data_IF_946333578677
#
_entry.id   IF_946333578677
#
_cell.length_a   1.000
_cell.length_b   1.000
_cell.length_c   1.000
_cell.angle_alpha   90.00
_cell.angle_beta   90.00
_cell.angle_gamma   90.00
#
_symmetry.space_group_name_H-M   'P 1'
#
loop_
_entity.id
_entity.type
_entity.pdbx_description
1 polymer ?
#
# COMPACT_ATOMS: atom_id res chain seq x y z
N UNK A 1 20.31 27.70 32.54
CA UNK A 1 18.83 28.47 32.02
C UNK A 1 18.88 27.40 30.40
N UNK A 2 18.10 26.77 30.36
CA UNK A 2 17.63 26.22 28.98
C UNK A 2 16.79 27.17 28.06
N UNK A 3 17.58 27.12 26.98
CA UNK A 3 16.72 27.91 25.90
C UNK A 3 15.41 27.62 25.36
N UNK A 4 14.27 27.98 25.62
CA UNK A 4 12.62 28.02 25.19
C UNK A 4 13.02 28.04 23.28
N UNK A 5 12.81 27.03 23.13
CA UNK A 5 12.36 26.97 22.02
C UNK A 5 11.30 27.93 20.95
N UNK A 6 10.94 28.83 20.54
CA UNK A 6 10.18 29.73 19.93
C UNK A 6 8.88 28.90 19.76
N UNK A 7 7.20 29.10 19.87
CA UNK A 7 6.28 28.00 19.83
C UNK A 7 5.83 28.92 17.93
N UNK A 8 6.70 29.15 17.02
CA UNK A 8 5.77 29.33 15.62
C UNK A 8 6.15 29.04 14.45
N UNK A 9 5.94 27.43 14.40
CA UNK A 9 6.00 27.04 13.12
C UNK A 9 4.89 26.16 12.48
N UNK A 10 3.47 27.12 12.42
CA UNK A 10 2.24 26.36 11.80
C UNK A 10 1.61 27.52 10.83
N UNK A 11 2.40 27.29 9.89
CA UNK A 11 1.56 27.81 8.30
C UNK A 11 2.12 26.89 6.99
N UNK A 12 1.77 26.69 6.93
CA UNK A 12 1.45 25.98 4.91
C UNK A 12 1.14 24.79 4.71
N UNK A 13 0.14 23.99 4.64
CA UNK A 13 0.03 22.88 4.11
C UNK A 13 -1.67 23.24 3.60
N UNK A 14 -1.75 23.28 1.98
CA UNK A 14 -2.90 24.10 1.28
C UNK A 14 -3.95 22.86 1.47
N UNK A 15 -5.01 22.63 1.87
CA UNK A 15 -6.10 21.52 1.79
C UNK A 15 -6.52 21.69 0.44
N UNK A 16 -6.12 20.81 -0.15
CA UNK A 16 -7.35 20.57 -1.51
C UNK A 16 -8.43 19.60 -1.38
N UNK A 17 -9.14 20.74 -0.63
CA UNK A 17 -10.85 19.92 -0.69
C UNK A 17 -11.38 19.52 -2.42
N UNK A 18 -11.39 18.57 -2.69
CA UNK A 18 -12.19 18.16 -4.06
C UNK A 18 -13.37 17.64 -3.62
N UNK A 19 -14.01 18.46 -4.12
CA UNK A 19 -15.69 17.98 -3.89
C UNK A 19 -15.84 16.96 -5.07
N UNK A 20 -16.04 15.76 -5.11
CA UNK A 20 -17.00 14.53 -5.65
C UNK A 20 -18.11 14.43 -5.32
N UNK A 21 -19.32 15.27 -5.94
CA UNK A 21 -20.51 14.63 -5.90
C UNK A 21 -21.18 13.29 -6.20
N UNK A 22 -20.96 12.07 -5.44
CA UNK A 22 -21.01 10.90 -5.88
C UNK A 22 -22.54 10.29 -4.90
N UNK A 23 -23.95 10.24 -5.48
CA UNK A 23 -24.98 9.38 -5.30
C UNK A 23 -24.92 8.64 -4.21
N UNK A 24 -24.90 8.40 -3.00
CA UNK A 24 -24.53 7.23 -1.78
C UNK A 24 -25.86 6.44 -2.00
N UNK A 25 -25.71 5.20 -0.88
CA UNK A 25 -27.13 4.86 -0.67
C UNK A 25 -28.06 5.08 -0.21
N UNK A 26 -29.50 5.19 0.21
CA UNK A 26 -30.29 5.96 0.77
C UNK A 26 -30.14 5.83 1.85
N UNK A 27 -30.31 6.90 3.11
CA UNK A 27 -29.86 6.75 4.42
C UNK A 27 -28.61 7.21 5.07
N UNK A 28 -27.53 7.70 4.24
CA UNK A 28 -26.19 8.30 4.31
C UNK A 28 -26.34 9.65 3.86
N UNK A 29 -26.07 11.01 4.32
CA UNK A 29 -26.17 12.06 4.34
C UNK A 29 -24.52 12.37 3.62
N UNK A 30 -24.36 12.65 2.46
CA UNK A 30 -23.44 12.45 1.63
C UNK A 30 -21.59 12.84 1.75
N UNK A 31 -21.57 13.37 3.40
CA UNK A 31 -20.78 14.06 3.90
C UNK A 31 -19.58 12.84 4.63
N UNK A 32 -19.98 11.47 4.10
CA UNK A 32 -19.16 10.15 4.45
C UNK A 32 -19.00 9.31 3.49
N UNK A 33 -19.06 9.57 2.38
CA UNK A 33 -18.30 8.60 1.26
C UNK A 33 -17.27 8.78 0.77
N UNK A 34 -16.50 7.69 0.46
CA UNK A 34 -15.31 7.33 -0.82
C UNK A 34 -15.36 8.01 -1.45
N UNK A 35 -14.36 8.11 -2.94
CA UNK A 35 -14.25 8.49 -4.03
C UNK A 35 -15.23 8.17 -5.02
N UNK A 36 -15.45 6.79 -4.66
CA UNK A 36 -16.39 5.91 -5.27
C UNK A 36 -17.96 5.88 -4.57
N UNK A 37 -18.23 6.70 -3.71
CA UNK A 37 -19.98 7.24 -3.58
C UNK A 37 -20.72 5.65 -2.73
N UNK A 38 -19.23 4.98 -1.97
CA UNK A 38 -20.02 4.06 -1.12
C UNK A 38 -19.53 4.29 0.06
N UNK A 39 -20.08 4.33 1.25
CA UNK A 39 -19.76 4.74 2.51
C UNK A 39 -18.19 4.70 3.36
N UNK A 40 -17.95 5.32 3.52
CA UNK A 40 -16.52 5.29 3.39
C UNK A 40 -16.60 6.15 5.26
N UNK A 41 -15.36 6.46 5.89
CA UNK A 41 -14.58 6.82 6.64
C UNK A 41 -15.43 8.02 7.07
N UNK A 42 -14.60 9.09 5.61
CA UNK A 42 -15.20 9.95 5.99
C UNK A 42 -13.93 11.53 6.48
N UNK A 43 -13.54 12.32 5.65
CA UNK A 43 -12.51 13.43 5.86
C UNK A 43 -12.58 14.76 6.49
N UNK A 44 -14.36 14.95 7.05
CA UNK A 44 -14.78 15.76 7.57
C UNK A 44 -14.81 15.43 9.27
N UNK A 45 -14.64 13.98 9.36
CA UNK A 45 -14.96 14.04 11.15
C UNK A 45 -13.77 13.95 11.83
N UNK A 46 -13.71 14.21 13.03
CA UNK A 46 -12.74 14.47 14.17
C UNK A 46 -11.96 13.36 14.43
N UNK A 47 -10.85 13.35 15.01
CA UNK A 47 -10.35 12.23 15.46
C UNK A 47 -11.06 11.51 16.65
N UNK A 48 -12.10 12.52 17.34
CA UNK A 48 -13.32 11.24 18.02
C UNK A 48 -14.34 10.88 17.52
N UNK A 49 -14.39 10.83 16.98
CA UNK A 49 -16.14 10.97 15.46
C UNK A 49 -15.22 9.61 15.47
N UNK A 50 -14.24 9.56 14.34
CA UNK A 50 -13.51 8.64 13.64
C UNK A 50 -13.40 7.44 15.23
N UNK A 51 -12.98 7.58 15.97
CA UNK A 51 -12.71 6.76 17.21
C UNK A 51 -14.06 6.00 17.16
N UNK A 52 -15.18 6.60 17.36
CA UNK A 52 -16.29 6.01 17.73
C UNK A 52 -16.54 4.88 16.86
N UNK A 53 -16.61 5.03 15.23
CA UNK A 53 -16.39 3.91 14.73
C UNK A 53 -15.89 2.16 14.97
N UNK A 54 -14.79 2.45 15.69
CA UNK A 54 -14.20 1.14 16.14
C UNK A 54 -14.80 0.83 17.68
N UNK A 55 -15.97 0.98 18.26
CA UNK A 55 -17.34 0.97 19.22
C UNK A 55 -18.25 1.07 18.05
N UNK A 56 -18.86 0.74 17.21
CA UNK A 56 -19.96 1.40 16.64
C UNK A 56 -21.08 0.64 17.53
N UNK A 57 -22.28 1.69 17.59
CA UNK A 57 -23.79 1.08 18.29
C UNK A 57 -24.40 1.59 17.02
N UNK A 58 -24.39 1.59 15.98
CA UNK A 58 -24.84 1.17 14.75
C UNK A 58 -24.20 0.00 13.95
N UNK A 59 -25.45 -0.72 13.46
CA UNK A 59 -25.07 -1.81 12.50
C UNK A 59 -25.15 -1.38 11.08
N UNK A 60 -24.98 0.10 10.92
CA UNK A 60 -24.55 0.39 9.51
C UNK A 60 -23.27 0.68 9.36
N UNK A 61 -22.62 1.44 10.04
CA UNK A 61 -21.55 1.62 11.04
C UNK A 61 -20.95 0.23 10.71
N UNK A 62 -20.99 -0.60 11.87
CA UNK A 62 -20.03 -1.68 11.66
C UNK A 62 -20.19 -2.80 10.64
N UNK A 63 -20.82 -2.77 9.30
CA UNK A 63 -20.74 -3.47 8.35
C UNK A 63 -20.15 -2.64 7.44
N UNK A 64 -20.10 -1.03 7.52
CA UNK A 64 -19.24 -0.56 6.73
C UNK A 64 -17.83 -0.77 6.70
N UNK A 65 -17.15 -0.88 8.32
CA UNK A 65 -16.23 -0.71 9.23
C UNK A 65 -15.54 -2.62 8.47
N UNK A 66 -15.92 -3.43 8.79
CA UNK A 66 -15.90 -4.98 8.63
C UNK A 66 -15.76 -4.95 6.87
N UNK A 67 -16.78 -4.03 6.30
CA UNK A 67 -16.78 -4.41 4.80
C UNK A 67 -14.85 -3.90 4.26
N UNK A 68 -14.93 -2.68 4.80
CA UNK A 68 -13.23 -2.37 4.75
C UNK A 68 -12.28 -3.13 5.22
N UNK A 69 -12.37 -3.51 6.23
CA UNK A 69 -11.49 -4.39 6.53
C UNK A 69 -11.66 -5.91 5.76
N UNK A 70 -12.34 -6.29 5.32
CA UNK A 70 -12.65 -7.99 4.65
C UNK A 70 -11.78 -7.60 3.18
N UNK A 71 -11.80 -6.15 2.69
CA UNK A 71 -10.99 -6.04 1.51
C UNK A 71 -9.79 -6.89 0.92
N UNK A 72 -9.11 -6.79 1.86
CA UNK A 72 -7.77 -7.40 1.90
C UNK A 72 -7.78 -9.03 1.41
N UNK A 73 -8.63 -9.39 2.58
CA UNK A 73 -8.92 -10.95 2.47
C UNK A 73 -9.67 -11.46 1.04
N UNK A 74 -10.93 -10.71 0.54
CA UNK A 74 -11.38 -10.82 -0.16
C UNK A 74 -10.48 -11.00 -1.70
N UNK A 75 -9.82 -9.75 -1.96
CA UNK A 75 -8.75 -10.15 -2.84
C UNK A 75 -7.72 -11.18 -2.68
N UNK A 76 -7.41 -11.41 -1.57
CA UNK A 76 -6.43 -12.71 -1.41
C UNK A 76 -7.27 -13.70 -1.97
N UNK A 77 -8.33 -14.02 -1.50
CA UNK A 77 -9.00 -15.53 -2.07
C UNK A 77 -9.24 -15.31 -3.54
N UNK A 78 -9.53 -14.04 -4.17
CA UNK A 78 -9.57 -14.05 -5.52
C UNK A 78 -8.28 -14.04 -6.35
N UNK A 79 -6.77 -13.93 -5.92
CA UNK A 79 -5.42 -14.30 -6.02
C UNK A 79 -5.87 -15.98 -5.97
N UNK A 80 -5.54 -16.65 -5.11
CA UNK A 80 -5.67 -17.70 -4.92
C UNK A 80 -6.50 -18.74 -5.46
N UNK A 81 -7.57 -18.31 -6.19
CA UNK A 81 -7.89 -18.81 -7.25
C UNK A 81 -7.72 -18.84 -8.31
N UNK A 82 -6.58 -17.83 -8.56
CA UNK A 82 -5.90 -17.22 -9.82
C UNK A 82 -4.74 -18.19 -9.87
N UNK A 83 -4.27 -18.60 -9.19
CA UNK A 83 -2.76 -19.52 -8.60
C UNK A 83 -3.59 -20.42 -9.03
N UNK A 84 -4.57 -21.24 -8.67
CA UNK A 84 -5.27 -22.58 -8.63
C UNK A 84 -5.36 -22.83 -10.39
N UNK A 85 -6.26 -22.10 -10.91
CA UNK A 85 -5.85 -21.59 -12.23
C UNK A 85 -5.12 -21.45 -13.20
N UNK A 86 -3.97 -21.06 -12.41
CA UNK A 86 -2.47 -20.89 -13.44
C UNK A 86 -1.70 -22.61 -13.21
N UNK A 87 -2.13 -23.19 -11.80
CA UNK A 87 -1.36 -24.43 -12.06
C UNK A 87 -2.26 -25.39 -12.76
N UNK A 88 -3.16 -25.08 -12.88
CA UNK A 88 -3.94 -26.12 -13.64
C UNK A 88 -4.10 -25.94 -15.26
N UNK A 89 -3.21 -24.42 -15.59
CA UNK A 89 -2.97 -24.46 -16.94
C UNK A 89 -1.55 -24.79 -16.88
N UNK A 90 -0.34 -25.21 -16.04
CA UNK A 90 0.77 -25.54 -16.19
C UNK A 90 1.88 -24.61 -16.36
N UNK A 91 0.85 -23.13 -16.17
CA UNK A 91 1.98 -21.71 -16.27
C UNK A 91 3.34 -21.78 -15.44
N UNK A 92 3.31 -22.36 -14.36
CA UNK A 92 4.31 -22.76 -13.13
C UNK A 92 5.36 -23.83 -13.49
N UNK A 93 4.70 -24.62 -14.24
CA UNK A 93 5.82 -26.11 -15.07
C UNK A 93 7.14 -24.99 -15.82
N UNK A 94 6.74 -23.62 -16.58
CA UNK A 94 7.86 -22.58 -17.30
C UNK A 94 8.69 -22.12 -15.86
N UNK A 95 8.72 -22.11 -14.94
CA UNK A 95 9.45 -21.73 -13.68
C UNK A 95 10.10 -23.28 -12.92
N UNK A 96 9.81 -24.21 -13.28
CA UNK A 96 10.55 -25.42 -12.59
C UNK A 96 10.39 -25.75 -11.38
N UNK A 97 9.64 -24.59 -10.51
CA UNK A 97 8.77 -24.57 -9.57
C UNK A 97 8.56 -23.04 -8.99
N UNK A 98 7.46 -22.49 -8.56
CA UNK A 98 7.19 -21.03 -7.90
C UNK A 98 6.23 -20.48 -7.46
N UNK A 99 6.14 -19.71 -6.78
CA UNK A 99 5.15 -18.49 -6.34
C UNK A 99 4.33 -17.49 -7.40
N UNK A 100 3.35 -17.31 -6.88
CA UNK A 100 2.73 -15.94 -8.35
C UNK A 100 3.40 -14.87 -8.76
N UNK A 101 4.05 -14.32 -7.41
CA UNK A 101 5.21 -12.92 -7.49
C UNK A 101 6.16 -13.34 -8.19
N UNK A 102 6.84 -14.59 -8.30
CA UNK A 102 7.89 -15.51 -8.98
C UNK A 102 7.46 -15.56 -11.10
N UNK A 103 6.38 -15.60 -10.54
CA UNK A 103 5.47 -15.91 -12.26
C UNK A 103 5.46 -14.69 -13.08
N UNK A 104 4.72 -13.46 -11.97
CA UNK A 104 4.87 -12.23 -12.54
C UNK A 104 5.51 -11.70 -12.66
N UNK A 105 6.52 -11.66 -11.85
CA UNK A 105 8.16 -11.18 -11.99
C UNK A 105 8.81 -11.73 -13.07
N UNK A 106 9.04 -12.73 -13.63
CA UNK A 106 9.21 -13.25 -14.51
C UNK A 106 8.32 -12.92 -15.77
N UNK A 107 7.66 -12.55 -16.14
CA UNK A 107 6.91 -12.60 -17.32
C UNK A 107 6.96 -11.32 -18.07
N UNK A 108 8.09 -10.35 -17.82
CA UNK A 108 8.84 -9.06 -18.63
C UNK A 108 9.70 -10.04 -19.46
N UNK A 109 10.61 -10.83 -18.67
CA UNK A 109 11.61 -11.85 -19.56
C UNK A 109 11.24 -12.87 -20.50
N UNK A 110 10.11 -13.25 -20.03
CA UNK A 110 9.46 -14.24 -21.17
C UNK A 110 9.05 -13.13 -21.80
N UNK A 111 8.61 -12.53 -22.23
CA UNK A 111 7.52 -11.64 -22.98
C UNK A 111 9.19 -11.50 -24.52
N UNK A 112 10.36 -10.61 -23.61
CA UNK A 112 11.39 -10.13 -24.37
C UNK A 112 12.14 -11.43 -25.08
N UNK A 113 11.71 -12.60 -24.80
CA UNK A 113 12.16 -14.24 -25.50
C UNK A 113 11.17 -15.03 -25.59
N UNK A 114 10.30 -14.46 -26.03
CA UNK A 114 8.96 -15.52 -26.44
C UNK A 114 8.64 -16.65 -27.25
N UNK A 115 9.57 -15.71 -28.37
CA UNK A 115 9.90 -17.46 -29.04
C UNK A 115 10.72 -18.63 -28.68
N UNK A 116 11.61 -17.69 -27.86
CA UNK A 116 12.60 -18.77 -27.34
C UNK A 116 11.85 -20.32 -26.13
N UNK A 117 11.02 -18.97 -25.35
CA UNK A 117 10.29 -19.72 -24.57
C UNK A 117 9.48 -20.70 -25.33
N UNK A 118 8.96 -20.37 -26.00
CA UNK A 118 7.76 -21.31 -27.27
C UNK A 118 8.24 -22.40 -27.56
N UNK A 119 9.31 -22.32 -28.26
CA UNK A 119 10.53 -23.09 -28.69
C UNK A 119 10.60 -24.42 -27.87
N UNK A 120 11.05 -24.25 -26.56
CA UNK A 120 11.13 -24.80 -25.33
C UNK A 120 10.32 -25.52 -24.56
N UNK A 121 9.14 -24.34 -24.04
CA UNK A 121 7.93 -25.08 -23.31
C UNK A 121 6.48 -25.15 -24.16
N UNK A 122 6.54 -24.88 -25.49
CA UNK A 122 5.71 -25.44 -26.09
C UNK A 122 4.32 -24.39 -26.52
N UNK A 123 3.03 -25.29 -26.45
CA UNK A 123 1.54 -24.78 -26.44
C UNK A 123 1.69 -23.97 -24.90
N UNK A 124 2.03 -24.06 -23.51
CA UNK A 124 2.13 -23.46 -22.44
C UNK A 124 2.98 -22.34 -22.48
N UNK A 125 3.76 -22.03 -23.33
CA UNK A 125 4.19 -21.03 -23.44
C UNK A 125 3.70 -20.37 -23.90
N UNK A 126 2.84 -20.78 -25.13
CA UNK A 126 1.98 -19.78 -26.09
C UNK A 126 0.81 -18.85 -25.79
N UNK A 127 0.13 -19.94 -25.05
CA UNK A 127 -0.87 -19.81 -24.15
C UNK A 127 -0.18 -19.13 -23.06
N UNK A 128 0.14 -19.02 -21.94
CA UNK A 128 0.88 -18.14 -20.66
C UNK A 128 0.81 -16.57 -21.98
N UNK A 129 2.18 -16.44 -22.81
CA UNK A 129 1.63 -14.78 -23.45
C UNK A 129 0.55 -14.95 -23.99
N UNK A 130 -0.69 -15.50 -24.74
CA UNK A 130 -1.67 -14.91 -25.04
C UNK A 130 -3.02 -14.58 -24.12
N UNK A 131 -2.75 -15.19 -23.23
CA UNK A 131 -3.50 -15.35 -21.57
C UNK A 131 -3.97 -13.61 -21.72
N UNK A 132 -4.69 -13.04 -21.82
CA UNK A 132 -4.90 -11.59 -21.73
C UNK A 132 -5.06 -11.59 -20.18
N UNK A 133 -6.13 -12.06 -19.74
CA UNK A 133 -6.76 -12.11 -18.34
C UNK A 133 -5.19 -12.34 -17.24
N UNK A 134 -4.33 -13.18 -17.61
CA UNK A 134 -3.26 -13.37 -17.00
C UNK A 134 -2.24 -11.77 -16.81
N UNK A 135 -2.16 -11.33 -18.12
CA UNK A 135 -1.68 -9.52 -18.14
C UNK A 135 -2.68 -8.66 -16.99
N UNK A 136 -3.69 -8.93 -17.41
CA UNK A 136 -4.39 -7.87 -16.96
C UNK A 136 -4.30 -7.90 -14.98
N UNK A 137 -4.36 -9.62 -14.84
CA UNK A 137 -4.37 -9.40 -13.10
C UNK A 137 -3.15 -9.07 -12.65
N UNK A 138 -2.04 -9.36 -13.23
CA UNK A 138 -0.71 -9.43 -13.17
C UNK A 138 -0.79 -7.78 -12.63
N UNK A 139 -1.08 -7.11 -13.51
CA UNK A 139 -0.79 -5.17 -13.78
C UNK A 139 -1.69 -4.83 -12.47
N UNK A 140 -3.03 -5.53 -12.01
CA UNK A 140 -3.95 -4.54 -11.29
C UNK A 140 -3.16 -5.52 -10.02
N UNK A 141 -3.01 -6.89 -9.64
CA UNK A 141 -2.21 -7.17 -8.27
C UNK A 141 -1.08 -6.14 -7.92
N UNK A 142 -0.05 -5.81 -9.18
CA UNK A 142 1.54 -5.11 -8.48
C UNK A 142 0.46 -3.91 -8.11
N UNK A 143 -0.53 -3.43 -8.15
CA UNK A 143 -0.83 -2.49 -7.26
C UNK A 143 -1.65 -2.69 -5.60
N UNK A 144 -2.31 -3.99 -6.04
CA UNK A 144 -3.16 -4.41 -4.34
C UNK A 144 -1.65 -4.04 -3.06
N UNK A 145 -1.12 -4.59 -3.28
CA UNK A 145 0.22 -4.35 -1.75
C UNK A 145 -0.03 -2.98 -1.39
N UNK A 146 0.13 -2.40 -1.91
CA UNK A 146 0.48 -0.59 -2.02
C UNK A 146 -0.89 -0.53 -1.12
N UNK A 147 -2.19 -0.57 -2.02
CA UNK A 147 -3.69 0.17 -1.48
C UNK A 147 -4.44 -0.65 -0.04
N UNK A 148 -3.54 -2.56 -0.44
CA UNK A 148 -4.12 -3.01 1.04
C UNK A 148 -3.37 -2.64 2.20
N UNK A 149 -2.08 -1.79 2.15
CA UNK A 149 -0.94 -1.55 2.87
C UNK A 149 -1.80 -0.30 3.64
N UNK A 150 -2.02 0.70 3.07
CA UNK A 150 -3.14 1.89 3.17
C UNK A 150 -4.13 2.44 4.04
N UNK A 151 -5.21 0.80 3.85
CA UNK A 151 -5.84 0.55 4.57
C UNK A 151 -5.22 -0.08 5.84
N UNK A 152 -4.72 -0.94 6.00
CA UNK A 152 -4.49 -1.67 6.90
C UNK A 152 -3.64 -0.40 8.04
N UNK A 153 -2.54 0.48 7.59
CA UNK A 153 -1.88 0.85 8.48
C UNK A 153 -2.28 1.98 9.08
N UNK A 154 -3.59 2.52 7.98
CA UNK A 154 -4.67 3.63 8.50
C UNK A 154 -5.31 3.41 9.63
N UNK A 155 -5.97 2.05 9.67
CA UNK A 155 -6.99 1.22 10.02
C UNK A 155 -6.43 1.41 11.33
N UNK A 156 -4.83 1.13 11.85
CA UNK A 156 -4.14 0.47 12.68
C UNK A 156 -3.93 2.03 13.52
N UNK A 157 -3.51 2.54 12.98
CA UNK A 157 -3.20 3.96 13.83
C UNK A 157 -4.55 4.91 14.33
N UNK A 158 -6.00 4.89 13.29
CA UNK A 158 -6.88 5.36 13.82
C UNK A 158 -7.42 4.46 15.34
N UNK A 159 -7.74 3.04 15.13
CA UNK A 159 -8.14 2.50 15.59
C UNK A 159 -7.25 2.32 17.06
N UNK A 160 -5.75 2.54 17.04
CA UNK A 160 -4.70 2.73 17.52
C UNK A 160 -5.07 4.51 19.18
N UNK A 161 -5.43 5.18 18.14
CA UNK A 161 -5.96 6.60 18.57
C UNK A 161 -7.19 6.11 19.38
N UNK A 162 -8.65 5.81 18.83
CA UNK A 162 -9.70 5.44 19.55
C UNK A 162 -9.19 4.67 20.57
N UNK A 163 -8.63 3.81 21.17
CA UNK A 163 -8.21 2.36 22.54
C UNK A 163 -7.01 3.64 23.29
N UNK A 164 -6.94 5.22 22.44
CA UNK A 164 -6.04 5.73 23.70
C UNK A 164 -4.43 5.89 23.67
N UNK A 165 -3.93 4.97 22.91
CA UNK A 165 -2.57 4.55 22.34
C UNK A 165 -1.80 5.28 21.76
N UNK A 166 -2.48 5.72 20.93
CA UNK A 166 -2.05 6.43 19.64
C UNK A 166 -2.34 8.04 19.68
N UNK A 167 -1.87 9.19 19.83
CA UNK A 167 -2.70 10.91 20.10
C UNK A 167 -2.33 11.36 18.70
N UNK A 168 -3.71 11.42 17.73
CA UNK A 168 -3.72 11.80 16.46
C UNK A 168 -4.35 13.57 16.68
N UNK A 169 -4.09 14.65 15.96
CA UNK A 169 -4.63 15.45 16.09
C UNK A 169 -5.95 15.76 14.79
N UNK A 170 -6.74 16.12 14.84
CA UNK A 170 -7.97 16.01 13.90
C UNK A 170 -7.63 15.77 12.17
N UNK A 171 -6.87 16.44 11.73
CA UNK A 171 -6.03 16.82 10.43
C UNK A 171 -5.30 15.86 10.36
N UNK A 172 -4.36 15.25 11.17
CA UNK A 172 -3.85 13.95 11.21
C UNK A 172 -5.17 12.70 10.93
N UNK A 173 -6.06 12.67 11.74
CA UNK A 173 -6.93 11.57 11.47
C UNK A 173 -7.65 11.90 10.03
N UNK A 174 -8.07 12.75 9.85
CA UNK A 174 -8.83 13.12 8.50
C UNK A 174 -7.54 13.03 7.55
N UNK A 175 -6.75 12.90 7.37
CA UNK A 175 -5.92 12.77 6.63
C UNK A 175 -5.42 10.96 5.97
N UNK A 176 -5.54 10.79 7.63
CA UNK A 176 -5.29 9.11 7.71
C UNK A 176 -6.93 8.56 6.72
N UNK A 177 -7.62 9.15 7.23
CA UNK A 177 -8.99 8.68 7.06
C UNK A 177 -9.45 8.87 5.38
N UNK A 178 -8.82 9.79 5.03
CA UNK A 178 -9.14 10.04 3.21
C UNK A 178 -8.17 9.11 2.67
N UNK A 179 -7.14 8.87 3.09
CA UNK A 179 -6.19 7.83 2.44
C UNK A 179 -6.63 6.44 2.29
N UNK A 180 -7.54 6.23 3.60
CA UNK A 180 -8.25 4.82 3.61
C UNK A 180 -9.35 4.74 2.39
N UNK A 181 -9.75 5.80 2.44
CA UNK A 181 -11.09 5.70 1.80
C UNK A 181 -10.70 5.91 0.57
N UNK A 182 -10.05 6.61 -0.02
CA UNK A 182 -9.18 6.41 -1.29
C UNK A 182 -8.87 4.61 -1.65
N UNK A 183 -7.88 4.22 -1.30
CA UNK A 183 -7.20 2.97 -1.20
C UNK A 183 -8.37 1.80 -0.85
N UNK A 184 -9.44 1.95 -0.18
CA UNK A 184 -10.47 1.02 0.10
C UNK A 184 -12.00 1.34 -1.33
N UNK A 185 -11.65 2.49 -1.76
CA UNK A 185 -12.74 2.57 -3.29
C UNK A 185 -11.78 1.92 -4.22
N UNK A 186 -10.32 2.08 -4.25
CA UNK A 186 -9.46 1.22 -5.69
C UNK A 186 -9.59 -0.44 -5.21
N UNK A 187 -9.25 -0.34 -3.91
CA UNK A 187 -9.80 -1.91 -3.52
C UNK A 187 -10.48 -2.56 -3.94
N UNK A 188 -11.79 -1.84 -3.67
CA UNK A 188 -13.29 -2.29 -4.08
C UNK A 188 -13.36 -2.52 -5.97
N UNK A 189 -12.62 -1.82 -6.76
CA UNK A 189 -12.69 -1.64 -8.25
C UNK A 189 -11.77 -2.73 -8.40
N UNK A 190 -10.79 -3.17 -7.55
CA UNK A 190 -9.68 -3.93 -8.19
C UNK A 190 -10.54 -5.59 -7.82
N UNK A 191 -11.11 -5.57 -6.77
CA UNK A 191 -12.31 -6.76 -6.59
C UNK A 191 -12.58 -7.06 -7.54
N UNK A 192 -13.71 -6.18 -8.18
CA UNK A 192 -14.61 -6.26 -9.01
C UNK A 192 -14.39 -7.02 -10.18
N UNK A 193 -12.53 -6.51 -10.95
CA UNK A 193 -11.98 -6.51 -11.74
C UNK A 193 -11.78 -8.44 -11.95
N UNK A 194 -10.79 -8.35 -10.67
CA UNK A 194 -10.70 -9.65 -10.28
C UNK A 194 -11.57 -10.48 -10.74
N UNK A 195 -12.98 -10.61 -9.92
CA UNK A 195 -14.18 -11.32 -10.39
C UNK A 195 -14.21 -11.47 -11.78
N UNK A 196 -14.31 -10.32 -12.59
CA UNK A 196 -14.79 -9.96 -13.85
C UNK A 196 -13.90 -11.00 -14.65
N UNK A 197 -12.90 -11.05 -14.47
CA UNK A 197 -11.54 -11.66 -14.53
C UNK A 197 -10.88 -13.50 -14.22
N UNK A 198 -12.20 -13.74 -13.75
CA UNK A 198 -12.62 -15.56 -13.36
C UNK A 198 -12.15 -16.00 -14.64
N UNK A 199 -11.33 -17.08 -14.25
CA UNK A 199 -11.24 -18.30 -15.41
C UNK A 199 -12.34 -18.85 -15.31
N UNK A 200 -13.40 -18.82 -15.47
CA UNK A 200 -14.73 -19.42 -15.60
C UNK A 200 -14.20 -20.22 -17.15
N UNK A 201 -14.96 -21.91 -16.80
CA UNK A 201 -14.26 -22.68 -17.50
C UNK A 201 -14.59 -22.69 -19.18
N UNK A 202 -14.87 -21.66 -19.62
CA UNK A 202 -15.18 -21.55 -21.11
C UNK A 202 -14.13 -21.11 -21.98
N UNK A 203 -13.97 -21.65 -22.70
CA UNK A 203 -12.54 -21.67 -23.64
C UNK A 203 -12.83 -20.31 -24.70
N UNK A 204 -13.86 -19.32 -24.83
CA UNK A 204 -14.85 -18.49 -25.37
C UNK A 204 -14.77 -17.42 -25.06
N UNK A 205 -14.35 -17.40 -23.74
CA UNK A 205 -15.11 -16.38 -22.79
C UNK A 205 -14.11 -15.17 -23.15
N UNK A 206 -14.20 -13.67 -23.41
CA UNK A 206 -13.26 -12.82 -23.11
C UNK A 206 -11.59 -12.69 -22.50
N UNK A 207 -10.60 -12.57 -23.58
CA UNK A 207 -9.50 -12.39 -22.94
C UNK A 207 -8.73 -14.35 -22.72
N UNK A 208 -9.70 -15.36 -23.23
CA UNK A 208 -8.82 -16.76 -22.89
C UNK A 208 -7.73 -16.67 -24.22
N UNK A 209 -7.10 -16.95 -24.36
CA UNK A 209 -5.79 -17.46 -25.31
C UNK A 209 -6.25 -17.58 -26.81
N UNK A 210 -6.83 -17.36 -27.76
CA UNK A 210 -7.45 -17.77 -29.39
C UNK A 210 -5.93 -19.07 -29.84
N UNK A 211 -6.69 -20.09 -29.88
CA UNK A 211 -6.57 -21.06 -30.87
C UNK A 211 -5.51 -20.80 -31.92
N UNK A 212 -5.84 -20.19 -32.71
CA UNK A 212 -5.57 -19.80 -33.61
C UNK A 212 -4.09 -18.97 -33.65
N UNK A 213 -4.26 -17.79 -32.92
CA UNK A 213 -3.01 -16.99 -32.23
C UNK A 213 -2.08 -17.93 -31.66
N UNK A 214 -2.55 -19.07 -30.98
CA UNK A 214 -1.71 -20.01 -30.61
C UNK A 214 -0.44 -20.92 -31.59
N UNK A 215 -1.31 -21.44 -32.73
CA UNK A 215 -0.91 -22.08 -33.71
C UNK A 215 -0.20 -20.92 -34.86
N UNK A 216 -0.42 -19.65 -34.45
CA UNK A 216 0.36 -18.23 -35.29
C UNK A 216 1.78 -18.49 -34.33
N UNK A 217 1.85 -18.43 -32.92
CA UNK A 217 2.74 -18.05 -32.38
C UNK A 217 3.93 -19.24 -32.36
N UNK A 218 3.14 -20.41 -32.35
CA UNK A 218 4.51 -21.70 -32.61
C UNK A 218 4.89 -22.02 -34.07
N UNK A 219 3.88 -21.24 -34.88
CA UNK A 219 4.39 -21.35 -36.42
C UNK A 219 5.80 -20.15 -36.44
N UNK A 220 5.69 -18.78 -35.66
CA UNK A 220 6.44 -18.79 -35.69
C UNK A 220 7.84 -18.73 -35.39
N UNK A 221 8.14 -19.40 -34.10
CA UNK A 221 8.57 -19.71 -33.12
C UNK A 221 9.55 -20.85 -34.17
N UNK A 222 9.07 -21.41 -34.93
CA UNK A 222 9.24 -22.49 -35.66
C UNK A 222 10.10 -21.73 -37.34
N UNK A 223 9.67 -21.02 -37.24
CA UNK A 223 10.59 -19.66 -38.75
C UNK A 223 10.89 -18.50 -38.57
N UNK A 224 12.54 -18.79 -37.81
CA UNK A 224 13.07 -17.38 -37.16
C UNK A 224 13.45 -16.51 -38.54
N UNK A 225 13.03 -16.45 -39.99
CA UNK A 225 13.23 -16.07 -41.10
C UNK A 225 12.03 -14.35 -40.83
N UNK A 226 10.99 -14.94 -40.27
CA UNK A 226 9.57 -13.98 -40.95
C UNK A 226 9.23 -13.88 -39.39
N UNK A 227 9.92 -15.07 -38.31
CA UNK A 227 9.42 -14.21 -36.90
C UNK A 227 9.19 -12.62 -36.31
N UNK A 228 10.13 -12.66 -36.58
CA UNK A 228 10.51 -10.52 -35.99
C UNK A 228 8.87 -9.75 -36.66
N UNK A 229 8.55 -9.96 -37.88
CA UNK A 229 7.98 -8.92 -38.47
C UNK A 229 6.21 -9.71 -37.96
N UNK A 230 6.44 -11.07 -37.69
CA UNK A 230 4.96 -11.50 -37.44
C UNK A 230 4.74 -11.29 -36.14
N UNK A 231 5.36 -11.84 -34.97
CA UNK A 231 5.73 -11.32 -33.83
C UNK A 231 5.14 -9.94 -33.31
N UNK A 232 5.85 -9.15 -34.33
CA UNK A 232 5.00 -8.05 -33.64
C UNK A 232 3.79 -7.75 -33.98
N UNK A 233 3.45 -8.00 -35.41
CA UNK A 233 1.79 -7.85 -35.67
C UNK A 233 1.07 -8.58 -34.81
N UNK A 234 1.31 -9.94 -34.00
CA UNK A 234 0.66 -10.29 -33.37
C UNK A 234 0.78 -9.61 -31.89
N UNK A 235 1.58 -8.44 -30.73
CA UNK A 235 1.87 -8.44 -30.47
C UNK A 235 1.29 -6.94 -30.45
N UNK A 236 0.80 -6.39 -31.73
CA UNK A 236 -0.28 -5.07 -32.02
C UNK A 236 -1.12 -5.50 -31.82
N UNK A 237 -2.09 -6.77 -32.34
CA UNK A 237 -3.30 -7.26 -32.53
C UNK A 237 -3.99 -7.49 -30.76
N UNK A 238 -2.53 -8.23 -29.80
CA UNK A 238 -2.75 -8.33 -28.23
C UNK A 238 -3.15 -6.97 -27.79
N UNK A 239 -2.34 -6.35 -28.07
CA UNK A 239 -1.98 -4.85 -27.22
C UNK A 239 -3.42 -4.31 -27.64
N UNK A 240 -3.86 -4.14 -28.56
CA UNK A 240 -5.38 -3.66 -28.87
C UNK A 240 -6.62 -4.46 -28.35
N UNK A 241 -6.44 -5.65 -28.00
CA UNK A 241 -7.41 -6.60 -27.45
C UNK A 241 -7.45 -6.23 -26.21
N UNK A 242 -6.17 -6.12 -25.55
CA UNK A 242 -5.65 -5.80 -24.08
C UNK A 242 -6.04 -4.71 -23.46
N UNK A 243 -6.00 -3.61 -24.62
CA UNK A 243 -6.85 -1.96 -24.08
C UNK A 243 -8.34 -1.92 -23.98
N UNK A 244 -9.08 -2.77 -25.48
CA UNK A 244 -10.75 -2.92 -25.22
C UNK A 244 -10.90 -3.63 -23.96
N UNK A 245 -10.14 -4.65 -23.69
CA UNK A 245 -10.52 -5.49 -22.18
C UNK A 245 -10.48 -4.58 -21.10
N UNK A 246 -9.32 -3.65 -20.90
CA UNK A 246 -8.79 -3.13 -19.92
C UNK A 246 -10.04 -1.80 -19.51
N UNK A 247 -10.16 -1.46 -20.55
CA UNK A 247 -11.22 -0.24 -20.39
C UNK A 247 -12.72 -0.46 -20.34
N UNK A 248 -12.91 -1.79 -20.27
CA UNK A 248 -14.28 -2.09 -19.65
C UNK A 248 -13.95 -2.53 -17.77
N UNK A 249 -12.84 -2.67 -17.26
CA UNK A 249 -12.68 -2.91 -16.36
C UNK A 249 -13.05 -1.29 -15.25
N UNK A 250 -13.20 -1.74 -14.17
CA UNK A 250 -13.75 -0.67 -12.96
C UNK A 250 -12.47 0.05 -12.81
N UNK A 251 -11.33 -0.55 -12.33
CA UNK A 251 -9.99 0.02 -11.08
C UNK A 251 -9.31 1.12 -12.88
N UNK A 252 -9.19 0.74 -13.69
CA UNK A 252 -9.10 1.69 -14.57
C UNK A 252 -9.65 3.32 -14.32
N UNK A 253 -11.29 2.61 -14.80
CA UNK A 253 -11.78 4.33 -14.14
C UNK A 253 -11.45 4.97 -13.18
N UNK A 254 -11.67 4.15 -12.24
CA UNK A 254 -11.50 4.47 -10.65
C UNK A 254 -10.22 5.72 -10.34
N UNK A 255 -9.53 4.77 -10.60
CA UNK A 255 -8.25 5.45 -10.75
C UNK A 255 -7.77 6.29 -11.80
N UNK A 256 -8.32 6.74 -12.78
CA UNK A 256 -8.59 7.88 -13.49
C UNK A 256 -9.71 8.92 -12.89
N UNK A 257 -10.69 8.85 -12.02
CA UNK A 257 -11.92 9.66 -11.40
C UNK A 257 -11.19 9.88 -9.94
N UNK A 258 -10.00 9.07 -9.61
CA UNK A 258 -9.32 9.39 -8.21
C UNK A 258 -7.89 9.75 -8.74
N UNK A 259 -7.42 10.26 -10.19
CA UNK A 259 -6.29 10.44 -10.30
C UNK A 259 -5.04 11.34 -9.84
N UNK A 260 -5.68 12.23 -9.49
CA UNK A 260 -5.10 13.93 -8.87
C UNK A 260 -4.59 13.32 -7.18
N UNK A 261 -5.86 12.85 -6.50
CA UNK A 261 -5.55 12.28 -5.53
C UNK A 261 -4.76 11.15 -5.40
N UNK A 262 -4.59 10.16 -6.45
CA UNK A 262 -3.39 9.09 -6.24
C UNK A 262 -2.06 9.71 -6.55
N UNK A 263 -2.01 10.69 -7.55
CA UNK A 263 -0.50 11.38 -7.64
C UNK A 263 -0.24 12.56 -6.50
N UNK A 264 -1.15 12.90 -5.37
CA UNK A 264 -1.00 13.69 -4.75
C UNK A 264 -0.21 12.79 -3.37
N UNK A 265 -0.87 11.97 -3.26
CA UNK A 265 -0.62 10.71 -2.07
C UNK A 265 0.58 10.13 -2.55
N UNK A 266 0.84 10.09 -3.98
CA UNK A 266 2.26 9.40 -4.19
C UNK A 266 3.51 10.14 -3.91
N UNK A 267 3.35 11.67 -4.40
CA UNK A 267 4.68 12.59 -4.31
C UNK A 267 4.54 13.34 -2.81
N UNK A 268 3.50 12.84 -2.29
CA UNK A 268 3.66 13.33 -0.63
C UNK A 268 4.47 12.15 0.08
N UNK A 269 4.36 10.75 -0.35
CA UNK A 269 5.36 9.71 0.03
C UNK A 269 6.72 9.83 -0.10
N UNK A 270 6.66 10.07 -2.02
CA UNK A 270 7.77 9.99 -2.20
C UNK A 270 8.72 10.78 -1.66
N UNK A 271 8.31 12.04 -1.42
CA UNK A 271 9.02 13.37 -0.56
C UNK A 271 9.41 13.02 0.88
N UNK A 272 8.07 12.25 1.81
CA UNK A 272 8.81 11.95 2.95
C UNK A 272 10.23 11.14 2.82
N UNK A 273 10.01 10.16 1.75
CA UNK A 273 11.22 9.10 2.09
C UNK A 273 12.25 9.66 1.24
N UNK A 274 12.37 10.85 0.77
CA UNK A 274 13.31 11.62 0.28
C UNK A 274 14.16 12.29 1.52
N UNK A 275 13.54 12.10 2.55
CA UNK A 275 14.02 12.98 4.16
C UNK A 275 14.72 11.78 4.77
N UNK A 276 14.30 10.56 4.31
CA UNK A 276 15.44 9.59 5.51
C UNK A 276 16.46 9.87 5.26
N UNK A 277 17.70 9.24 4.11
CA UNK A 277 19.00 9.37 4.08
C UNK A 277 19.81 10.52 4.97
N UNK A 278 18.87 11.69 5.33
CA UNK A 278 19.04 12.69 5.64
C UNK A 278 19.34 13.22 7.26
N UNK A 279 17.49 11.94 8.01
CA UNK A 279 17.68 11.91 9.12
C UNK A 279 18.21 10.86 9.65
N UNK A 280 18.47 9.88 8.83
CA UNK A 280 19.97 8.82 9.74
C UNK A 280 21.12 9.66 9.80
N UNK A 281 21.68 10.03 8.59
CA UNK A 281 22.75 10.87 8.59
C UNK A 281 22.97 11.71 9.82
N UNK A 282 21.75 12.13 10.42
CA UNK A 282 21.80 12.97 11.99
C UNK A 282 22.14 11.90 12.95
N UNK A 283 21.31 10.82 12.92
CA UNK A 283 21.42 10.11 14.26
C UNK A 283 22.29 9.19 14.25
N UNK A 284 23.50 9.02 15.43
CA UNK A 284 24.64 8.20 15.58
C UNK A 284 24.38 7.10 15.87
N UNK A 285 22.94 6.76 16.01
CA UNK A 285 22.70 5.41 16.51
C UNK A 285 22.78 4.52 15.42
N UNK A 286 22.47 4.92 13.47
CA UNK A 286 22.02 4.06 12.96
C UNK A 286 23.74 3.97 12.05
N UNK A 287 23.52 3.42 11.29
CA UNK A 287 24.42 2.98 10.28
C UNK A 287 25.33 4.40 9.21
N UNK A 288 24.45 5.54 8.64
CA UNK A 288 25.03 6.11 8.20
C UNK A 288 25.37 6.93 9.02
N UNK A 289 24.43 7.38 10.47
CA UNK A 289 25.09 8.39 11.16
C UNK A 289 26.65 8.27 12.10
N UNK A 290 26.90 6.95 11.83
CA UNK A 290 28.72 6.44 12.31
C UNK A 290 29.38 6.77 11.26
N UNK A 291 29.10 6.93 9.85
CA UNK A 291 29.90 7.09 8.89
C UNK A 291 29.22 8.59 8.38
N UNK A 292 28.85 9.70 8.72
CA UNK A 292 28.24 10.49 8.93
C UNK A 292 29.40 11.39 8.44
N UNK A 293 29.17 12.72 7.61
CA UNK A 293 29.82 13.63 6.47
C UNK A 293 30.49 14.29 7.97
N UNK A 294 32.27 14.76 7.57
CA UNK A 294 32.43 15.55 8.65
C UNK A 294 31.40 16.95 9.46
N UNK A 295 30.61 17.62 8.46
CA UNK A 295 30.54 18.71 9.01
C UNK A 295 29.07 18.21 9.27
N UNK A 296 28.26 17.42 9.50
CA UNK A 296 27.29 16.53 10.23
C UNK A 296 27.55 15.71 11.51
N UNK A 297 28.99 15.07 11.62
CA UNK A 297 29.93 14.67 12.62
C UNK A 297 30.35 16.05 13.43
N UNK A 298 30.82 16.60 13.39
CA UNK A 298 31.15 18.38 14.53
C UNK A 298 30.05 18.84 14.69
N UNK A 299 28.56 18.45 14.16
CA UNK A 299 27.19 18.79 14.83
C UNK A 299 27.28 18.36 16.75
N UNK A 300 26.83 19.33 17.88
CA UNK A 300 26.92 18.63 19.08
C UNK A 300 25.42 17.91 18.80
N UNK A 301 25.64 16.78 19.30
CA UNK A 301 24.39 15.49 19.54
C UNK A 301 23.12 15.87 19.69
N UNK A 302 22.76 17.26 20.77
CA UNK A 302 21.35 17.71 20.84
C UNK A 302 21.30 18.44 19.34
N UNK A 303 22.11 19.23 18.81
CA UNK A 303 21.35 19.78 17.50
C UNK A 303 21.09 18.42 16.22
N UNK A 304 21.92 17.94 15.85
CA UNK A 304 21.72 16.61 15.34
C UNK A 304 20.21 15.96 15.92
N UNK A 305 19.97 15.32 16.60
CA UNK A 305 19.15 14.94 17.51
C UNK A 305 17.78 16.03 17.26
N UNK A 306 18.10 17.12 16.77
CA UNK A 306 16.92 18.19 16.93
C UNK A 306 16.25 18.86 15.42
N UNK A 307 17.85 18.51 14.58
CA UNK A 307 17.17 18.90 13.15
C UNK A 307 16.87 17.08 12.61
N UNK A 308 17.34 15.96 13.01
CA UNK A 308 16.32 14.94 12.54
C UNK A 308 14.99 14.81 13.28
N UNK A 309 14.66 15.00 14.22
CA UNK A 309 13.47 15.63 14.64
C UNK A 309 12.49 16.39 13.98
N UNK A 310 13.01 17.33 13.61
CA UNK A 310 12.35 18.11 12.82
C UNK A 310 11.63 17.57 11.86
N UNK A 311 12.83 17.50 10.67
CA UNK A 311 12.50 16.51 9.94
C UNK A 311 11.62 15.42 9.53
N UNK A 312 12.15 14.61 10.66
CA UNK A 312 11.16 13.39 10.41
C UNK A 312 9.56 13.93 11.22
N UNK A 313 9.43 15.03 11.60
CA UNK A 313 7.87 15.36 11.94
C UNK A 313 7.41 16.05 10.29
N UNK A 314 8.21 16.79 10.28
CA UNK A 314 7.85 17.56 8.91
C UNK A 314 7.20 16.13 7.49
N UNK A 315 8.64 15.51 7.33
CA UNK A 315 8.17 14.21 6.72
C UNK A 315 7.03 13.34 7.26
N UNK A 316 6.22 13.23 8.49
CA UNK A 316 5.39 12.52 8.43
C UNK A 316 4.13 13.57 8.55
N UNK A 317 4.10 14.58 8.33
CA UNK A 317 2.93 15.14 8.23
C UNK A 317 2.96 15.23 6.41
N UNK A 318 3.33 14.85 5.79
CA UNK A 318 3.19 14.11 4.35
C UNK A 318 2.77 12.78 4.34
N UNK A 319 3.46 11.67 4.95
CA UNK A 319 3.06 10.54 5.06
C UNK A 319 3.12 10.13 6.43
N UNK A 320 1.88 10.18 7.05
CA UNK A 320 1.40 9.76 8.45
C UNK A 320 1.96 8.20 8.83
N UNK A 321 1.46 7.61 7.44
CA UNK A 321 1.85 5.93 7.57
C UNK A 321 3.10 5.28 7.22
N UNK A 322 4.45 6.07 7.61
CA UNK A 322 5.70 5.83 7.41
C UNK A 322 6.28 5.03 8.60
N UNK A 323 6.32 4.04 8.74
CA UNK A 323 7.02 3.15 10.27
C UNK A 323 8.46 3.96 10.81
N UNK A 324 9.16 3.81 9.97
CA UNK A 324 10.40 4.15 9.50
C UNK A 324 10.51 5.56 10.21
N UNK A 325 9.67 6.80 9.66
CA UNK A 325 9.85 8.06 10.10
C UNK A 325 9.07 8.25 11.61
N UNK A 326 8.21 7.32 11.89
CA UNK A 326 8.37 7.45 13.14
C UNK A 326 8.75 6.29 14.31
N UNK A 327 9.67 5.85 13.75
CA UNK A 327 10.67 5.47 14.83
C UNK A 327 12.04 6.05 14.95
N UNK A 328 12.75 7.02 13.84
CA UNK A 328 13.33 7.70 13.86
C UNK A 328 13.30 9.22 14.79
N UNK A 329 11.25 9.43 14.54
CA UNK A 329 10.91 10.62 15.21
C UNK A 329 11.30 10.29 16.80
N UNK A 330 10.86 8.87 17.44
CA UNK A 330 11.07 8.42 18.78
C UNK A 330 13.17 8.28 18.94
N UNK A 331 13.58 8.10 18.51
CA UNK A 331 14.95 8.16 18.22
C UNK A 331 15.20 9.44 19.20
N UNK A 332 14.98 10.83 17.68
CA UNK A 332 15.85 12.09 17.97
C UNK A 332 14.80 12.25 19.22
N UNK A 333 13.83 12.13 19.35
CA UNK A 333 12.91 12.40 20.45
C UNK A 333 13.32 12.24 22.17
N UNK A 334 13.84 10.85 22.20
CA UNK A 334 14.21 10.26 23.18
C UNK A 334 15.53 11.36 23.95
N UNK A 335 15.85 11.68 23.10
CA UNK A 335 17.32 12.50 23.37
C UNK A 335 17.23 13.83 23.92
N UNK A 336 15.79 14.21 23.61
CA UNK A 336 15.54 16.35 23.65
C UNK A 336 14.29 16.13 24.31
N UNK A 337 13.13 15.45 24.27
CA UNK A 337 12.11 15.28 24.84
C UNK A 337 11.58 14.55 25.98
N UNK A 338 10.50 14.80 26.95
CA UNK A 338 9.88 14.42 27.93
C UNK A 338 9.31 12.72 27.13
N UNK A 339 9.65 12.02 28.27
CA UNK A 339 9.05 10.62 27.80
C UNK A 339 7.82 9.97 27.52
N UNK A 340 7.16 10.94 28.05
CA UNK A 340 5.71 10.58 27.44
C UNK A 340 5.29 11.12 26.05
N UNK A 341 5.80 12.46 25.57
CA UNK A 341 5.98 13.19 24.40
C UNK A 341 6.90 11.83 23.08
N UNK A 342 7.88 11.07 23.71
CA UNK A 342 8.33 10.60 22.97
C UNK A 342 7.69 9.18 22.78
N UNK A 343 7.01 8.75 23.45
CA UNK A 343 6.26 7.47 23.73
C UNK A 343 5.09 7.24 22.29
N UNK A 344 4.97 8.40 22.20
CA UNK A 344 3.63 8.91 21.30
C UNK A 344 4.50 9.11 19.34
N UNK A 345 5.78 8.62 19.79
CA UNK A 345 6.33 8.69 18.34
C UNK A 345 6.06 7.09 18.44
N UNK A 346 6.96 6.67 19.64
CA UNK A 346 7.04 4.66 19.73
C UNK A 346 5.47 4.03 19.57
N UNK A 347 4.53 4.71 19.98
CA UNK A 347 2.81 4.07 19.79
C UNK A 347 2.62 4.37 18.16
N UNK A 348 3.01 4.92 17.65
CA UNK A 348 2.89 4.96 16.21
C UNK A 348 3.38 4.30 15.63
N UNK A 349 4.59 3.63 15.81
CA UNK A 349 5.72 2.88 14.96
C UNK A 349 5.11 1.43 15.01
N UNK A 350 4.98 1.20 16.88
CA UNK A 350 4.40 -0.21 17.15
C UNK A 350 3.01 -0.67 16.69
N UNK A 351 1.80 0.60 16.86
CA UNK A 351 0.82 0.03 15.95
C UNK A 351 0.50 0.18 14.29
N UNK A 352 1.75 0.82 13.46
CA UNK A 352 1.88 0.31 12.40
C UNK A 352 2.24 -0.93 12.10
N UNK A 353 3.16 -1.37 13.20
CA UNK A 353 3.98 -3.17 13.56
C UNK A 353 2.89 -4.03 13.33
N UNK A 354 1.20 -3.88 14.23
CA UNK A 354 0.72 -4.86 14.82
C UNK A 354 1.04 -5.15 15.91
N UNK A 355 1.67 -4.24 16.82
CA UNK A 355 1.89 -4.65 17.85
C UNK A 355 1.47 -3.27 18.97
N UNK A 356 0.80 -4.20 20.02
CA UNK A 356 0.24 -2.96 21.21
C UNK A 356 1.29 -3.18 22.56
N UNK A 357 1.76 -2.43 23.19
CA UNK A 357 2.74 -2.53 23.87
C UNK A 357 1.68 -2.87 25.66
N UNK A 358 0.42 -2.58 25.69
CA UNK A 358 -0.21 -2.96 26.64
C UNK A 358 -1.21 -4.42 26.51
N UNK A 359 -1.21 -5.19 25.24
CA UNK A 359 -1.47 -6.64 24.88
C UNK A 359 -0.78 -7.18 23.87
N UNK A 360 0.12 -7.97 25.25
CA UNK A 360 1.22 -8.74 25.20
C UNK A 360 1.04 -10.41 24.42
N UNK A 361 -0.64 -10.01 23.81
CA UNK A 361 -0.97 -11.04 22.95
C UNK A 361 -0.19 -11.11 21.23
N UNK A 362 0.10 -9.53 21.00
CA UNK A 362 0.13 -9.00 19.99
C UNK A 362 1.61 -9.38 19.70
N UNK A 363 2.53 -9.54 20.56
CA UNK A 363 3.89 -10.14 20.39
C UNK A 363 4.73 -10.90 20.82
N UNK A 364 3.83 -11.82 22.01
CA UNK A 364 4.52 -12.56 23.24
C UNK A 364 5.36 -13.83 22.47
N UNK A 365 4.37 -14.34 21.16
CA UNK A 365 5.09 -15.44 20.29
C UNK A 365 5.74 -14.89 18.98
N UNK A 366 6.11 -13.72 18.85
CA UNK A 366 6.77 -12.87 17.88
C UNK A 366 8.20 -12.87 18.23
N UNK A 367 9.16 -13.41 17.11
CA UNK A 367 10.68 -12.73 17.49
C UNK A 367 10.31 -11.08 17.07
N UNK A 368 10.42 -10.19 17.88
CA UNK A 368 10.80 -8.67 17.84
C UNK A 368 12.28 -8.83 17.11
N UNK A 369 11.86 -7.39 16.23
CA UNK A 369 12.94 -6.66 15.57
C UNK A 369 13.60 -6.08 16.50
N UNK A 370 14.93 -5.76 16.85
CA UNK A 370 15.76 -4.65 17.67
C UNK A 370 14.80 -3.33 18.33
N UNK A 371 14.84 -2.99 16.76
CA UNK A 371 13.69 -1.42 16.75
C UNK A 371 12.40 -1.79 17.45
N UNK A 372 11.97 -2.94 17.51
CA UNK A 372 10.37 -2.80 18.16
C UNK A 372 10.71 -3.35 19.45
N UNK A 373 11.60 -4.15 19.70
CA UNK A 373 12.20 -4.67 21.66
C UNK A 373 12.30 -2.91 21.85
N UNK A 374 13.18 -2.30 21.36
CA UNK A 374 13.39 -0.93 22.14
C UNK A 374 12.74 0.22 22.13
N UNK A 375 11.38 0.32 20.79
CA UNK A 375 10.48 0.87 20.99
C UNK A 375 9.17 0.55 21.87
N UNK A 376 8.94 -0.91 22.03
CA UNK A 376 7.95 -1.40 23.62
C UNK A 376 8.72 -1.21 24.59
N UNK A 377 9.78 -1.57 25.17
CA UNK A 377 10.61 -0.95 25.94
C UNK A 377 10.70 0.60 26.32
N UNK A 378 10.61 1.45 25.90
CA UNK A 378 10.50 3.11 25.67
C UNK A 378 9.16 3.08 26.23
N UNK A 379 7.93 1.99 25.70
CA UNK A 379 6.57 2.70 25.42
C UNK A 379 6.08 1.99 27.31
N UNK A 380 6.74 1.21 27.33
CA UNK A 380 6.52 0.32 28.71
C UNK A 380 6.73 1.08 30.34
N UNK A 381 8.53 1.41 29.72
CA UNK A 381 9.21 2.44 30.85
C UNK A 381 7.89 3.35 31.35
N UNK A 382 7.62 4.39 30.85
CA UNK A 382 6.40 5.26 30.91
C UNK A 382 5.06 5.18 31.66
N UNK A 383 4.75 3.85 31.37
CA UNK A 383 3.79 3.03 32.19
C UNK A 383 3.95 2.44 33.26
N UNK A 384 4.97 2.02 33.45
CA UNK A 384 5.45 1.90 35.43
C UNK A 384 5.10 3.00 35.94
N UNK A 385 5.15 4.28 36.30
CA UNK A 385 5.63 5.32 36.96
C UNK A 385 3.99 5.62 37.42
N UNK A 386 2.93 4.89 37.47
CA UNK A 386 1.43 5.36 37.40
C UNK A 386 0.77 3.55 38.15
N UNK A 387 1.07 3.34 39.37
CA UNK A 387 0.50 2.69 40.48
C UNK A 387 0.22 3.16 41.75
#
# INVERSE_FOLDING_TARGET
MAPSLPSRLVAALVLATLPCAASGPAGWDGEHLAPDGRPGLGVTRSARELGRLFHPSDDAERRMLAGIIGLEGDILVLREESVRAYRAAGYFDLLGAGELDELHGAFPSFRSEVLEHVGRGGEVAARLFLDLRFRLRRGLLDRFEHEAREVRDGLALLRASAEGFVLLKDVEAQRIAGRVDLASALLRALRLDLEALRQTGSTHAPGVPDEGWCEELLLLAAAPDTARTGLADLERRLEERRTRLAAALFFPRAASHSAEACALRAGASDQAVLALPGIRELLPETEEGRTARPEVAALAASHRHARALRLAVEALALDPLNEELCYLAGVAGAFLLDPREVRAWFDRYLALRGIRAGDDRTYRDRALSAEEARALAAVQSVGLGRR
#
